data_IF_685144294934
#
_entry.id   IF_685144294934
#
_cell.length_a   1.000
_cell.length_b   1.000
_cell.length_c   1.000
_cell.angle_alpha   90.00
_cell.angle_beta   90.00
_cell.angle_gamma   90.00
#
_symmetry.space_group_name_H-M   'P 1'
#
loop_
_entity.id
_entity.type
_entity.pdbx_description
1 polymer ?
#
# COMPACT_ATOMS: atom_id res chain seq x y z
N UNK A 1 95.77 64.28 -48.66
CA UNK A 1 95.85 62.61 -48.19
C UNK A 1 94.65 62.57 -47.16
N UNK A 2 93.63 61.93 -46.87
CA UNK A 2 93.26 60.54 -47.71
C UNK A 2 92.09 60.31 -46.95
N UNK A 3 90.83 60.56 -47.42
CA UNK A 3 89.94 59.14 -47.26
C UNK A 3 89.25 59.17 -46.14
N UNK A 4 87.87 60.10 -45.84
CA UNK A 4 87.01 59.82 -44.95
C UNK A 4 86.12 58.33 -45.72
N UNK A 5 86.05 57.10 -44.91
CA UNK A 5 85.39 55.99 -44.93
C UNK A 5 84.41 56.36 -44.19
N UNK A 6 82.99 56.78 -44.47
CA UNK A 6 81.70 56.78 -44.49
C UNK A 6 81.44 55.39 -44.85
N UNK A 7 81.52 54.32 -44.01
CA UNK A 7 80.85 52.76 -44.12
C UNK A 7 79.38 53.20 -43.87
N UNK A 8 77.88 53.89 -44.86
CA UNK A 8 77.09 53.93 -44.62
C UNK A 8 76.56 52.12 -45.43
N UNK A 9 76.37 51.49 -44.53
CA UNK A 9 75.67 49.87 -44.30
C UNK A 9 74.37 50.19 -44.17
N UNK A 10 73.69 50.48 -45.62
CA UNK A 10 72.28 50.25 -45.84
C UNK A 10 71.78 48.48 -45.99
N UNK A 11 71.39 48.08 -44.59
CA UNK A 11 70.09 47.15 -44.30
C UNK A 11 69.17 46.88 -45.36
N UNK A 12 68.91 46.69 -46.70
CA UNK A 12 67.65 46.52 -46.85
C UNK A 12 66.88 45.25 -46.93
N UNK A 13 65.83 45.10 -45.66
CA UNK A 13 65.01 43.40 -45.75
C UNK A 13 63.95 43.93 -46.58
N UNK A 14 63.56 42.84 -48.03
CA UNK A 14 62.70 43.40 -48.51
C UNK A 14 62.09 42.30 -48.13
N UNK A 15 60.75 41.67 -47.24
CA UNK A 15 59.66 40.52 -47.65
C UNK A 15 58.79 40.52 -48.93
N UNK A 16 58.77 40.05 -49.91
CA UNK A 16 57.66 40.04 -50.45
C UNK A 16 56.65 39.00 -50.39
N UNK A 17 55.14 38.76 -49.82
CA UNK A 17 54.46 38.22 -49.52
C UNK A 17 53.51 38.12 -50.55
N UNK A 18 53.73 37.54 -52.11
CA UNK A 18 52.83 37.16 -52.59
C UNK A 18 51.78 36.19 -52.21
N UNK A 19 50.76 36.45 -52.06
CA UNK A 19 49.56 35.12 -52.58
C UNK A 19 48.38 35.52 -53.12
N UNK A 20 47.99 34.58 -54.38
CA UNK A 20 47.13 35.19 -54.87
C UNK A 20 45.72 34.32 -54.35
N UNK A 21 44.85 34.85 -53.57
CA UNK A 21 44.06 34.33 -53.17
C UNK A 21 42.94 33.95 -54.09
N UNK A 22 42.42 32.78 -55.18
CA UNK A 22 41.43 32.48 -55.75
C UNK A 22 40.69 32.02 -54.89
N UNK A 23 39.29 32.44 -54.46
CA UNK A 23 38.33 32.00 -53.49
C UNK A 23 37.09 31.74 -54.32
N UNK A 24 37.03 30.23 -54.78
CA UNK A 24 35.79 29.75 -55.71
C UNK A 24 34.96 28.91 -55.26
N UNK A 25 33.62 28.91 -54.74
CA UNK A 25 33.12 28.28 -53.98
C UNK A 25 32.61 28.02 -52.17
N UNK A 26 31.64 27.67 -51.85
CA UNK A 26 31.23 27.73 -50.44
C UNK A 26 32.48 27.76 -49.36
N UNK A 27 33.49 28.50 -49.05
CA UNK A 27 34.94 28.74 -48.71
C UNK A 27 34.61 29.08 -46.99
N UNK A 28 33.73 28.81 -46.77
CA UNK A 28 33.31 29.53 -44.89
C UNK A 28 34.68 29.78 -43.98
N UNK A 29 35.54 29.20 -44.09
CA UNK A 29 36.30 28.59 -43.67
C UNK A 29 37.47 30.53 -43.15
N UNK A 30 38.39 30.13 -43.74
CA UNK A 30 39.32 31.31 -43.81
C UNK A 30 40.21 31.24 -45.17
N UNK A 31 40.51 32.42 -46.01
CA UNK A 31 41.63 32.51 -47.15
C UNK A 31 42.50 33.41 -46.44
N UNK A 32 43.92 33.65 -46.06
CA UNK A 32 45.05 33.93 -45.17
C UNK A 32 45.99 34.16 -47.10
N UNK A 33 46.20 35.71 -46.99
CA UNK A 33 47.44 35.80 -47.63
C UNK A 33 48.24 37.33 -47.56
N UNK A 34 49.22 36.94 -47.87
CA UNK A 34 49.94 38.32 -47.66
C UNK A 34 50.73 38.67 -45.76
N UNK A 35 51.28 37.18 -45.24
CA UNK A 35 51.20 37.65 -44.07
C UNK A 35 52.82 37.20 -44.11
N UNK A 36 53.69 38.17 -43.45
CA UNK A 36 54.80 38.31 -42.96
C UNK A 36 54.98 38.19 -41.48
N UNK A 37 56.50 37.30 -40.76
CA UNK A 37 56.60 37.65 -39.73
C UNK A 37 54.88 38.04 -38.44
N UNK A 38 54.32 37.55 -38.62
CA UNK A 38 52.82 37.30 -37.90
C UNK A 38 52.30 35.71 -37.36
N UNK A 39 51.77 36.00 -36.12
CA UNK A 39 50.65 34.88 -35.76
C UNK A 39 49.89 35.00 -36.17
N UNK A 40 48.74 34.14 -37.04
CA UNK A 40 47.46 34.12 -37.36
C UNK A 40 46.87 33.13 -36.19
N UNK A 41 45.50 33.79 -35.95
CA UNK A 41 44.57 33.73 -35.13
C UNK A 41 43.36 33.56 -36.23
N UNK A 42 42.84 32.26 -36.62
CA UNK A 42 41.79 32.03 -37.38
C UNK A 42 41.03 31.49 -36.08
N UNK A 43 39.37 31.73 -36.29
CA UNK A 43 38.38 31.29 -35.74
C UNK A 43 37.27 30.59 -36.60
N UNK A 44 36.96 29.37 -36.89
CA UNK A 44 36.12 28.98 -37.95
C UNK A 44 34.80 28.16 -36.65
N UNK A 45 33.66 28.33 -37.48
CA UNK A 45 32.20 27.71 -36.75
C UNK A 45 31.76 26.34 -37.88
N UNK A 46 32.17 25.01 -37.23
CA UNK A 46 31.83 24.21 -38.38
C UNK A 46 29.97 24.20 -38.17
N UNK A 47 29.51 24.43 -39.06
CA UNK A 47 28.28 24.62 -39.03
C UNK A 47 27.50 23.26 -39.21
N UNK A 48 27.92 22.46 -39.56
CA UNK A 48 27.17 21.11 -39.66
C UNK A 48 27.24 20.26 -38.51
N UNK A 49 28.55 20.38 -37.53
CA UNK A 49 28.92 20.53 -35.95
C UNK A 49 27.71 21.09 -35.69
N UNK A 50 26.95 22.13 -35.52
CA UNK A 50 26.41 23.31 -35.01
C UNK A 50 24.99 22.20 -35.44
N UNK A 51 25.20 22.06 -36.71
CA UNK A 51 23.25 21.48 -37.40
C UNK A 51 23.06 20.41 -36.35
N UNK A 52 23.98 19.15 -36.69
CA UNK A 52 23.85 17.57 -36.02
C UNK A 52 23.81 18.06 -34.53
N UNK A 53 24.14 19.03 -34.03
CA UNK A 53 24.19 19.00 -32.23
C UNK A 53 22.61 19.62 -32.08
N UNK A 54 21.99 20.41 -32.84
CA UNK A 54 20.88 20.77 -32.96
C UNK A 54 19.81 19.91 -33.25
N UNK A 55 19.83 18.67 -34.09
CA UNK A 55 18.77 18.08 -34.31
C UNK A 55 19.05 17.07 -33.56
N UNK A 56 20.46 16.55 -32.71
CA UNK A 56 20.61 15.32 -31.78
C UNK A 56 19.66 16.02 -30.52
N UNK A 57 19.81 17.41 -30.23
CA UNK A 57 19.33 18.06 -29.13
C UNK A 57 17.43 18.23 -29.28
N UNK A 58 16.66 18.01 -30.33
CA UNK A 58 15.51 17.93 -30.89
C UNK A 58 15.50 17.09 -30.57
N UNK A 59 15.89 16.10 -31.08
CA UNK A 59 15.78 14.28 -31.04
C UNK A 59 15.94 13.94 -29.25
N UNK A 60 16.95 14.37 -28.70
CA UNK A 60 16.60 13.96 -27.32
C UNK A 60 15.43 14.93 -26.33
N UNK A 61 15.06 15.84 -26.57
CA UNK A 61 13.83 16.49 -26.23
C UNK A 61 12.48 15.88 -26.00
N UNK A 62 12.28 15.36 -27.87
CA UNK A 62 11.09 14.57 -28.09
C UNK A 62 11.15 13.53 -27.54
N UNK A 63 12.21 12.39 -27.70
CA UNK A 63 12.40 11.43 -26.97
C UNK A 63 12.19 11.79 -25.50
N UNK A 64 12.44 12.83 -24.32
CA UNK A 64 12.31 12.74 -23.13
C UNK A 64 10.99 12.84 -22.90
N UNK A 65 10.03 13.85 -24.00
CA UNK A 65 8.86 14.01 -23.61
C UNK A 65 7.78 13.06 -23.91
N UNK A 66 8.19 12.13 -25.07
CA UNK A 66 7.75 10.80 -25.11
C UNK A 66 7.84 9.92 -23.35
N UNK A 67 9.07 9.56 -23.38
CA UNK A 67 9.77 9.06 -22.08
C UNK A 67 8.48 9.34 -20.74
N UNK A 68 8.53 10.65 -20.73
CA UNK A 68 8.19 11.19 -19.64
C UNK A 68 6.22 10.89 -19.19
N UNK A 69 5.99 11.28 -20.21
CA UNK A 69 4.44 10.82 -20.71
C UNK A 69 4.31 9.65 -20.11
N UNK A 70 5.15 8.50 -21.42
CA UNK A 70 4.89 6.81 -20.71
C UNK A 70 4.95 6.89 -19.35
N UNK A 71 6.07 7.12 -18.75
CA UNK A 71 6.15 7.11 -17.19
C UNK A 71 4.91 7.95 -16.54
N UNK A 72 4.24 8.65 -16.78
CA UNK A 72 3.28 9.26 -16.29
C UNK A 72 2.28 8.61 -16.03
N UNK A 73 1.68 7.58 -16.76
CA UNK A 73 0.59 7.19 -17.34
C UNK A 73 1.01 5.54 -16.53
N UNK A 74 1.90 5.13 -16.35
CA UNK A 74 2.75 3.73 -16.07
C UNK A 74 2.26 4.20 -14.68
N UNK A 75 2.96 5.11 -13.51
CA UNK A 75 2.50 6.00 -12.29
C UNK A 75 1.03 5.88 -11.76
N UNK A 76 0.41 6.36 -12.98
CA UNK A 76 -1.24 6.58 -13.00
C UNK A 76 -1.38 5.25 -12.62
N UNK A 77 -1.39 4.41 -13.82
CA UNK A 77 -1.97 2.98 -13.29
C UNK A 77 -1.66 2.01 -12.25
N UNK A 78 -0.63 2.20 -11.90
CA UNK A 78 0.28 1.89 -10.24
C UNK A 78 -0.43 2.83 -9.05
N UNK A 79 -0.36 3.93 -9.12
CA UNK A 79 -1.51 4.53 -8.35
C UNK A 79 -3.56 4.19 -8.14
N UNK A 80 -3.83 3.96 -9.07
CA UNK A 80 -4.94 3.31 -9.64
C UNK A 80 -5.40 1.86 -9.07
N UNK A 81 -4.44 1.12 -9.40
CA UNK A 81 -3.87 -0.22 -8.55
C UNK A 81 -3.76 -0.40 -7.19
N UNK A 82 -3.01 0.44 -6.87
CA UNK A 82 -2.78 0.85 -5.85
C UNK A 82 -3.91 0.81 -4.72
N UNK A 83 -4.90 2.14 -5.14
CA UNK A 83 -6.00 2.39 -4.64
C UNK A 83 -6.84 0.90 -4.20
N UNK A 84 -6.93 0.48 -5.63
CA UNK A 84 -8.02 -0.25 -5.54
C UNK A 84 -7.88 -1.33 -4.63
N UNK A 85 -6.70 -1.99 -4.59
CA UNK A 85 -6.03 -3.31 -3.75
C UNK A 85 -6.40 -2.66 -2.39
N UNK A 86 -5.55 -1.51 -2.19
CA UNK A 86 -6.07 -1.15 -0.77
C UNK A 86 -7.08 -1.18 -0.19
N UNK A 87 -8.68 -0.64 -1.22
CA UNK A 87 -9.73 -0.45 -1.22
C UNK A 87 -10.31 -2.57 -0.76
N UNK A 88 -10.37 -2.61 -1.57
CA UNK A 88 -10.41 -4.48 -1.69
C UNK A 88 -9.90 -5.35 -0.15
N UNK A 89 -8.58 -4.91 0.17
CA UNK A 89 -7.93 -5.29 1.16
C UNK A 89 -8.85 -4.44 2.52
N UNK A 90 -9.28 -3.40 2.57
CA UNK A 90 -10.32 -3.11 3.57
C UNK A 90 -11.96 -3.73 3.72
N UNK A 91 -12.06 -3.51 2.66
CA UNK A 91 -13.30 -4.53 2.34
C UNK A 91 -13.65 -5.59 2.95
N UNK A 92 -12.65 -6.27 2.59
CA UNK A 92 -12.39 -7.86 2.98
C UNK A 92 -11.84 -8.05 4.36
N UNK A 93 -11.39 -7.26 5.25
CA UNK A 93 -10.98 -7.12 6.41
C UNK A 93 -12.15 -7.00 7.53
N UNK A 94 -12.83 -5.55 6.88
CA UNK A 94 -14.26 -5.27 7.39
C UNK A 94 -15.48 -6.23 7.72
N UNK A 95 -15.50 -7.28 6.09
CA UNK A 95 -16.22 -8.31 5.69
C UNK A 95 -16.08 -9.34 7.07
N UNK A 96 -14.91 -9.90 7.06
CA UNK A 96 -14.33 -10.72 8.28
C UNK A 96 -14.44 -10.32 9.21
N UNK A 97 -14.34 -9.10 9.81
CA UNK A 97 -14.45 -8.67 11.32
C UNK A 97 -15.96 -8.48 11.25
N UNK A 98 -16.43 -8.43 10.58
CA UNK A 98 -18.27 -7.96 10.98
C UNK A 98 -18.65 -9.53 11.10
N UNK A 99 -18.16 -10.18 10.23
CA UNK A 99 -19.07 -11.84 9.92
C UNK A 99 -18.04 -12.34 11.48
N UNK A 100 -16.89 -12.19 11.78
CA UNK A 100 -16.74 -12.34 13.40
C UNK A 100 -17.35 -12.46 14.56
N UNK A 101 -17.63 -10.88 14.55
CA UNK A 101 -18.12 -10.31 15.33
C UNK A 101 -19.49 -10.58 15.47
N UNK A 102 -20.20 -10.61 14.33
CA UNK A 102 -21.94 -11.42 14.75
C UNK A 102 -21.79 -12.78 15.23
N UNK A 103 -20.90 -14.12 14.66
CA UNK A 103 -20.57 -15.33 15.16
C UNK A 103 -20.28 -14.90 16.67
N UNK A 104 -19.28 -13.67 17.13
CA UNK A 104 -19.15 -14.16 18.51
C UNK A 104 -20.33 -13.66 19.49
N UNK A 105 -21.19 -12.30 18.88
CA UNK A 105 -22.44 -12.02 19.63
C UNK A 105 -23.72 -13.43 19.03
N UNK A 106 -23.35 -14.04 18.42
CA UNK A 106 -24.79 -15.19 18.48
C UNK A 106 -23.99 -16.38 19.24
N UNK A 107 -22.71 -16.37 19.61
CA UNK A 107 -22.30 -17.54 20.42
C UNK A 107 -22.58 -16.59 22.15
N UNK A 108 -22.24 -15.75 22.55
CA UNK A 108 -22.33 -14.88 23.31
C UNK A 108 -24.26 -14.81 23.80
N UNK A 109 -25.08 -14.84 22.40
CA UNK A 109 -25.98 -14.94 22.79
C UNK A 109 -26.91 -16.35 23.35
N UNK A 110 -26.21 -17.05 22.70
CA UNK A 110 -26.47 -18.94 22.78
C UNK A 110 -25.94 -19.24 23.92
N UNK A 111 -25.20 -18.65 24.57
CA UNK A 111 -24.30 -18.79 25.99
C UNK A 111 -25.18 -18.25 27.35
N UNK A 112 -25.63 -17.15 26.66
CA UNK A 112 -26.86 -16.22 27.75
C UNK A 112 -27.79 -16.97 27.81
N UNK A 113 -28.03 -17.70 26.94
CA UNK A 113 -29.58 -18.45 26.82
C UNK A 113 -29.66 -19.59 27.27
N UNK A 114 -28.76 -20.18 26.93
CA UNK A 114 -28.18 -21.88 27.59
C UNK A 114 -28.09 -20.97 29.36
N UNK A 115 -27.37 -20.32 29.76
CA UNK A 115 -27.02 -20.13 31.10
C UNK A 115 -28.67 -20.00 31.90
N UNK A 116 -29.12 -18.57 31.17
CA UNK A 116 -30.62 -18.43 31.71
C UNK A 116 -31.40 -19.66 32.02
N UNK A 117 -31.51 -20.21 31.11
CA UNK A 117 -32.36 -21.96 31.15
C UNK A 117 -31.97 -22.55 32.17
N UNK A 118 -30.49 -23.10 32.09
CA UNK A 118 -30.02 -23.62 33.31
C UNK A 118 -30.37 -22.89 34.84
N UNK A 119 -29.95 -21.73 34.76
CA UNK A 119 -30.52 -20.57 35.99
C UNK A 119 -32.26 -21.08 36.33
N UNK A 120 -32.75 -21.03 35.58
CA UNK A 120 -34.40 -20.93 35.58
C UNK A 120 -34.82 -22.79 36.34
N UNK A 121 -33.98 -23.61 35.78
CA UNK A 121 -34.34 -25.10 35.99
C UNK A 121 -33.28 -24.89 37.48
N UNK A 122 -32.25 -24.59 37.45
CA UNK A 122 -31.67 -24.66 39.15
C UNK A 122 -32.14 -24.20 40.13
N UNK A 123 -33.04 -22.87 39.85
CA UNK A 123 -34.05 -22.28 40.77
C UNK A 123 -35.55 -22.92 40.98
N UNK A 124 -35.50 -23.35 39.93
CA UNK A 124 -37.18 -24.38 39.86
C UNK A 124 -36.87 -25.97 40.93
N UNK A 125 -35.91 -26.43 41.42
CA UNK A 125 -35.61 -27.94 41.58
C UNK A 125 -34.94 -26.97 43.38
N UNK A 126 -34.96 -25.50 43.45
CA UNK A 126 -34.20 -24.63 44.72
C UNK A 126 -35.65 -25.00 45.30
N UNK A 127 -36.61 -24.17 44.61
CA UNK A 127 -37.87 -23.70 44.92
C UNK A 127 -38.27 -25.35 45.22
N UNK A 128 -38.32 -26.29 44.52
CA UNK A 128 -39.34 -27.50 44.90
C UNK A 128 -38.52 -28.25 46.11
N UNK A 129 -37.37 -27.94 46.44
CA UNK A 129 -36.79 -28.91 47.50
C UNK A 129 -37.30 -27.65 48.68
N UNK A 130 -37.39 -26.38 48.76
CA UNK A 130 -38.06 -25.40 49.73
C UNK A 130 -39.43 -25.92 49.98
N UNK A 131 -40.11 -25.91 48.99
CA UNK A 131 -41.94 -26.12 49.17
C UNK A 131 -41.36 -27.80 49.74
N UNK A 132 -40.90 -28.81 49.28
CA UNK A 132 -41.22 -30.08 50.22
C UNK A 132 -40.23 -29.71 51.51
N UNK A 133 -39.48 -29.13 52.08
CA UNK A 133 -39.04 -28.72 52.99
C UNK A 133 -40.43 -28.03 54.01
N UNK A 134 -40.90 -26.98 53.07
CA UNK A 134 -41.66 -26.15 54.25
C UNK A 134 -42.93 -27.22 54.16
N UNK A 135 -43.44 -28.20 53.16
CA UNK A 135 -44.45 -28.80 53.51
C UNK A 135 -44.13 -30.06 54.01
N UNK A 136 -43.23 -30.13 54.83
CA UNK A 136 -42.47 -31.15 55.47
C UNK A 136 -42.43 -32.56 54.89
N UNK A 137 -42.58 -33.11 53.84
CA UNK A 137 -42.89 -34.20 53.38
C UNK A 137 -44.18 -34.44 53.69
N UNK A 138 -45.05 -33.88 54.45
CA UNK A 138 -46.51 -34.35 55.22
C UNK A 138 -47.71 -34.84 54.69
N UNK A 139 -47.40 -34.61 53.49
CA UNK A 139 -48.48 -34.22 52.06
C UNK A 139 -48.83 -36.27 51.65
N UNK A 140 -47.45 -36.22 51.23
CA UNK A 140 -47.52 -37.88 50.83
C UNK A 140 -47.30 -38.78 52.07
N UNK A 141 -46.98 -38.46 53.20
CA UNK A 141 -46.99 -39.27 54.71
C UNK A 141 -48.45 -39.48 55.08
N UNK A 142 -49.49 -38.36 55.24
CA UNK A 142 -50.62 -38.34 55.48
C UNK A 142 -51.32 -38.90 54.51
N UNK A 143 -51.50 -39.25 53.31
CA UNK A 143 -51.77 -40.23 52.55
C UNK A 143 -52.10 -41.24 52.77
N UNK A 144 -50.38 -41.68 52.97
CA UNK A 144 -50.13 -43.05 53.10
C UNK A 144 -50.26 -43.71 54.64
N UNK A 145 -50.96 -42.68 55.42
CA UNK A 145 -50.77 -42.96 57.13
C UNK A 145 -52.40 -43.02 57.14
N UNK A 146 -53.29 -42.41 56.26
CA UNK A 146 -54.95 -42.34 56.03
C UNK A 146 -55.10 -43.77 55.38
N UNK A 147 -54.18 -44.32 54.29
CA UNK A 147 -54.75 -45.73 54.06
C UNK A 147 -53.99 -46.62 54.81
N UNK A 148 -53.38 -46.82 55.71
CA UNK A 148 -53.17 -47.37 56.69
C UNK A 148 -53.48 -47.68 58.03
N UNK A 149 -54.17 -46.50 58.34
CA UNK A 149 -55.23 -46.32 59.31
C UNK A 149 -56.71 -47.38 58.89
N UNK A 150 -57.44 -46.98 57.63
CA UNK A 150 -58.26 -47.38 56.92
C UNK A 150 -57.87 -49.21 57.26
N UNK A 151 -56.40 -49.22 56.39
CA UNK A 151 -56.27 -51.16 56.58
C UNK A 151 -56.32 -51.50 58.21
N UNK A 152 -56.22 -50.71 59.16
CA UNK A 152 -55.87 -51.08 60.22
C UNK A 152 -57.17 -51.60 61.41
N UNK A 153 -58.53 -50.53 60.86
CA UNK A 153 -59.65 -50.53 60.86
C UNK A 153 -59.88 -51.37 60.64
N UNK A 154 -60.06 -52.36 59.16
CA UNK A 154 -60.64 -53.20 58.68
C UNK A 154 -60.18 -54.41 59.09
N UNK A 155 -58.99 -54.44 59.53
CA UNK A 155 -58.22 -55.69 60.24
C UNK A 155 -58.95 -56.01 61.54
N UNK A 156 -59.02 -55.09 62.68
CA UNK A 156 -59.42 -54.37 63.60
C UNK A 156 -61.05 -55.36 63.72
N UNK A 157 -62.02 -54.94 62.47
CA UNK A 157 -63.05 -55.41 62.57
C UNK A 157 -63.35 -56.80 62.23
N UNK A 158 -62.10 -57.03 61.02
CA UNK A 158 -62.29 -58.52 60.96
C UNK A 158 -62.18 -59.73 62.01
N UNK A 159 -61.13 -59.45 62.89
CA UNK A 159 -60.44 -59.48 63.99
C UNK A 159 -61.81 -59.46 65.13
N UNK A 160 -62.60 -58.90 65.28
CA UNK A 160 -63.49 -58.84 66.37
C UNK A 160 -64.79 -59.48 66.15
N UNK A 161 -65.01 -59.60 64.58
CA UNK A 161 -66.26 -60.26 63.93
C UNK A 161 -65.56 -61.77 64.01
N UNK A 162 -64.92 -62.18 64.10
CA UNK A 162 -64.06 -63.45 63.95
C UNK A 162 -64.20 -64.07 65.39
N UNK A 163 -64.48 -63.15 66.21
CA UNK A 163 -64.24 -64.01 68.01
C UNK A 163 -65.18 -63.65 68.94
N UNK A 164 -66.63 -63.76 68.10
CA UNK A 164 -67.90 -63.89 68.17
C UNK A 164 -68.17 -64.95 67.41
#
# INVERSE_FOLDING_TARGET
MGRSKSKSTNTSNTTNTSGQNAIEGDNLGVAISGVNNSTLNATMTDHGAVNAALELGGEMVESHERITLEVMDTNRDMAETAIDEVADFAGASLKTYASTNSENLNMLAGMAGSQAAQNSKNLESMMELAKFNKDGGQVETSKMMLALAIVLVLMLGFVMVKKK
#
